data_IF_278973371278
#
_entry.id   IF_278973371278
#
_cell.length_a   1.000
_cell.length_b   1.000
_cell.length_c   1.000
_cell.angle_alpha   90.00
_cell.angle_beta   90.00
_cell.angle_gamma   90.00
#
_symmetry.space_group_name_H-M   'P 1'
#
loop_
_entity.id
_entity.type
_entity.pdbx_description
1 polymer ?
#
# COMPACT_ATOMS: atom_id res chain seq x y z
N UNK A 1 -0.58 -11.19 -14.49
CA UNK A 1 -0.80 -11.60 -15.96
C UNK A 1 -0.27 -13.10 -15.80
N UNK A 2 -1.31 -14.07 -15.98
CA UNK A 2 -1.15 -15.65 -15.49
C UNK A 2 -0.51 -16.35 -17.07
N UNK A 3 0.73 -16.17 -16.91
CA UNK A 3 1.49 -16.45 -18.14
C UNK A 3 1.60 -18.38 -18.29
N UNK A 4 0.70 -18.85 -19.18
CA UNK A 4 0.36 -20.59 -18.90
C UNK A 4 1.56 -20.61 -20.26
N UNK A 5 2.56 -21.06 -19.98
CA UNK A 5 3.23 -21.69 -20.89
C UNK A 5 2.82 -22.81 -21.22
N UNK A 6 1.90 -23.01 -22.46
CA UNK A 6 1.65 -24.20 -22.81
C UNK A 6 2.46 -25.46 -23.31
N UNK A 7 2.34 -26.69 -23.34
CA UNK A 7 3.40 -27.71 -23.91
C UNK A 7 3.87 -27.50 -25.43
N UNK A 8 5.02 -26.97 -25.55
CA UNK A 8 5.18 -26.60 -27.10
C UNK A 8 7.12 -28.18 -27.13
N UNK A 9 6.73 -28.72 -28.35
CA UNK A 9 7.87 -30.32 -28.10
C UNK A 9 9.05 -29.61 -27.90
N UNK A 10 9.27 -28.03 -27.89
CA UNK A 10 10.88 -27.63 -27.97
C UNK A 10 11.38 -27.49 -26.57
N UNK A 11 10.36 -27.99 -25.10
CA UNK A 11 10.88 -28.14 -23.40
C UNK A 11 11.16 -29.20 -23.67
N UNK A 12 10.57 -30.78 -24.37
CA UNK A 12 10.92 -31.92 -23.82
C UNK A 12 12.30 -31.98 -24.45
N UNK A 13 13.22 -31.20 -25.41
CA UNK A 13 14.55 -31.10 -25.21
C UNK A 13 15.96 -31.20 -24.31
N UNK A 14 15.45 -30.01 -23.10
CA UNK A 14 15.99 -29.58 -21.79
C UNK A 14 15.18 -30.44 -20.54
N UNK A 15 14.99 -31.68 -20.73
CA UNK A 15 14.59 -32.51 -19.51
C UNK A 15 13.75 -31.80 -19.01
N UNK A 16 13.03 -30.49 -18.95
CA UNK A 16 12.02 -29.78 -18.08
C UNK A 16 10.65 -30.37 -18.39
N UNK A 17 10.33 -31.74 -17.79
CA UNK A 17 9.13 -32.45 -17.91
C UNK A 17 8.46 -31.53 -16.41
N UNK A 18 7.02 -30.77 -16.77
CA UNK A 18 6.10 -30.32 -15.85
C UNK A 18 6.22 -29.09 -15.01
N UNK A 19 7.71 -28.39 -15.17
CA UNK A 19 7.76 -26.84 -14.65
C UNK A 19 6.73 -26.47 -14.74
N UNK A 20 5.99 -25.83 -13.37
CA UNK A 20 5.13 -24.55 -13.58
C UNK A 20 5.80 -23.91 -12.94
N UNK A 21 5.60 -22.06 -13.28
CA UNK A 21 6.08 -21.18 -12.93
C UNK A 21 5.21 -20.08 -12.96
N UNK A 22 5.41 -19.59 -11.17
CA UNK A 22 4.03 -18.51 -10.80
C UNK A 22 4.87 -17.29 -11.03
N UNK A 23 4.36 -16.74 -12.04
CA UNK A 23 5.24 -15.14 -12.44
C UNK A 23 4.36 -13.79 -12.00
N UNK A 24 3.30 -14.04 -10.88
CA UNK A 24 2.48 -13.00 -10.35
C UNK A 24 2.36 -12.68 -9.64
N UNK A 25 3.82 -12.62 -8.97
CA UNK A 25 4.08 -11.75 -7.44
C UNK A 25 3.39 -10.95 -7.23
N UNK A 26 3.03 -9.84 -8.24
CA UNK A 26 2.76 -8.56 -8.05
C UNK A 26 1.18 -8.21 -7.51
N UNK A 27 0.29 -9.41 -8.23
CA UNK A 27 -0.73 -9.62 -7.69
C UNK A 27 -1.50 -10.11 -6.43
N UNK A 28 -0.18 -11.15 -5.95
CA UNK A 28 -0.50 -11.91 -4.84
C UNK A 28 0.63 -12.88 -4.41
N UNK A 29 0.96 -12.74 -3.63
CA UNK A 29 2.55 -13.98 -3.18
C UNK A 29 1.54 -14.93 -2.37
N UNK A 30 2.32 -16.07 -2.34
CA UNK A 30 2.54 -17.45 -1.43
C UNK A 30 2.98 -16.62 -0.10
N UNK A 31 1.99 -16.91 1.06
CA UNK A 31 3.00 -17.25 2.07
C UNK A 31 3.66 -17.96 2.57
N UNK A 32 5.28 -17.47 3.25
CA UNK A 32 6.17 -17.93 3.36
C UNK A 32 5.56 -19.22 4.88
N UNK A 33 6.62 -20.23 4.22
CA UNK A 33 5.96 -21.41 5.21
C UNK A 33 6.50 -21.19 6.87
N UNK A 34 7.50 -20.32 7.16
CA UNK A 34 8.31 -19.96 8.58
C UNK A 34 6.79 -19.21 8.61
N UNK A 35 6.29 -18.24 8.31
CA UNK A 35 5.51 -17.56 8.58
C UNK A 35 4.40 -17.72 8.75
N UNK A 36 3.79 -19.00 8.09
CA UNK A 36 2.73 -19.61 8.61
C UNK A 36 2.86 -20.53 9.88
N UNK A 37 3.99 -20.80 9.74
CA UNK A 37 4.10 -21.79 11.51
C UNK A 37 4.08 -20.76 12.41
N UNK A 38 4.54 -19.55 12.07
CA UNK A 38 4.45 -18.87 13.53
C UNK A 38 2.83 -18.43 13.64
N UNK A 39 2.36 -17.91 12.63
CA UNK A 39 0.83 -17.42 12.75
C UNK A 39 0.43 -19.13 13.82
N UNK A 40 0.36 -19.67 13.15
CA UNK A 40 -0.68 -21.23 13.57
C UNK A 40 -1.01 -21.11 14.82
N UNK A 41 -0.30 -21.08 16.30
CA UNK A 41 -0.50 -21.26 17.36
C UNK A 41 -1.38 -20.34 18.12
N UNK A 42 -1.53 -19.09 17.14
CA UNK A 42 -2.56 -18.15 17.47
C UNK A 42 -4.14 -18.37 17.00
N UNK A 43 -4.40 -19.26 16.32
CA UNK A 43 -5.69 -19.55 15.88
C UNK A 43 -6.50 -20.37 17.31
N UNK A 44 -5.48 -21.58 17.53
CA UNK A 44 -6.57 -22.68 18.25
C UNK A 44 -5.85 -22.37 19.82
N UNK A 45 -4.34 -22.14 19.88
CA UNK A 45 -3.59 -22.32 21.40
C UNK A 45 -3.19 -20.84 22.01
N UNK A 46 -3.15 -20.04 21.69
CA UNK A 46 -2.90 -18.72 22.17
C UNK A 46 -4.13 -17.80 21.42
N UNK A 47 -5.16 -17.87 21.20
CA UNK A 47 -6.54 -16.95 21.04
C UNK A 47 -7.16 -15.96 21.63
N UNK A 48 -6.80 -15.91 22.79
CA UNK A 48 -7.08 -14.92 23.86
C UNK A 48 -7.08 -13.46 23.77
N UNK A 49 -8.16 -12.47 23.59
CA UNK A 49 -7.79 -10.99 23.42
C UNK A 49 -6.81 -10.77 24.10
N UNK A 50 -5.72 -9.95 23.63
CA UNK A 50 -4.77 -9.21 24.15
C UNK A 50 -4.92 -8.33 25.04
N UNK A 51 -6.37 -7.54 25.04
CA UNK A 51 -6.61 -6.91 26.17
C UNK A 51 -7.36 -7.54 27.23
N UNK A 52 -7.63 -8.12 27.17
CA UNK A 52 -8.03 -8.81 28.80
C UNK A 52 -6.94 -9.49 29.54
N UNK A 53 -8.07 -9.00 31.16
CA UNK A 53 -6.45 -9.05 32.15
C UNK A 53 -6.31 -10.56 32.66
N UNK A 54 -7.51 -11.64 31.75
CA UNK A 54 -7.36 -12.70 32.59
C UNK A 54 -6.36 -13.72 31.53
N UNK A 55 -5.32 -14.81 32.36
CA UNK A 55 -4.50 -15.71 31.96
C UNK A 55 -4.70 -15.67 30.09
N UNK A 56 -5.44 -15.88 29.61
CA UNK A 56 -5.45 -16.13 27.88
C UNK A 56 -5.14 -14.97 27.42
N UNK A 57 -5.69 -13.82 28.07
CA UNK A 57 -5.83 -12.24 27.13
C UNK A 57 -3.81 -12.02 27.53
N UNK A 58 -3.42 -12.37 28.70
CA UNK A 58 -2.14 -11.96 29.29
C UNK A 58 -0.79 -12.98 28.74
N UNK A 59 -1.21 -13.62 27.80
CA UNK A 59 0.13 -14.92 26.89
C UNK A 59 -0.02 -14.59 25.82
N UNK A 60 -1.47 -13.18 25.36
CA UNK A 60 -1.20 -12.84 24.06
C UNK A 60 -0.63 -11.76 24.04
N UNK A 61 -0.83 -10.79 24.81
CA UNK A 61 -0.18 -9.39 24.61
C UNK A 61 1.01 -9.37 24.07
N UNK A 62 2.40 -10.00 24.65
CA UNK A 62 3.42 -9.92 24.31
C UNK A 62 3.76 -9.85 23.06
N UNK A 63 3.32 -11.13 22.49
CA UNK A 63 3.41 -11.78 21.14
C UNK A 63 2.59 -10.77 20.47
N UNK A 64 1.84 -9.93 20.48
CA UNK A 64 1.51 -8.79 19.83
C UNK A 64 2.33 -7.74 19.68
N UNK A 65 3.18 -7.23 21.10
CA UNK A 65 4.05 -5.98 21.01
C UNK A 65 5.29 -6.30 20.26
N UNK A 66 5.50 -7.74 20.57
CA UNK A 66 6.94 -8.49 19.82
C UNK A 66 6.45 -7.82 17.93
N UNK A 67 5.22 -8.63 17.35
CA UNK A 67 5.12 -8.57 16.61
C UNK A 67 4.82 -6.56 15.94
N UNK A 68 4.02 -5.87 17.19
CA UNK A 68 4.02 -4.50 16.18
C UNK A 68 5.78 -4.08 16.22
N UNK A 69 6.60 -4.29 17.26
CA UNK A 69 8.21 -3.62 16.90
C UNK A 69 9.04 -4.43 15.61
N UNK A 70 8.69 -5.28 15.03
CA UNK A 70 8.73 -5.81 14.00
C UNK A 70 8.72 -5.41 12.63
N UNK A 71 7.45 -4.93 12.80
CA UNK A 71 6.61 -3.96 11.73
C UNK A 71 7.83 -2.28 11.89
N UNK A 72 7.71 -1.87 13.07
CA UNK A 72 8.50 -0.42 13.14
C UNK A 72 10.03 -0.97 12.78
N UNK A 73 10.50 -2.13 12.88
CA UNK A 73 11.76 -2.26 12.67
C UNK A 73 12.09 -2.63 10.84
N UNK A 74 10.65 -2.97 10.36
CA UNK A 74 10.73 -3.47 8.78
C UNK A 74 10.24 -2.38 8.15
N UNK A 75 10.08 -1.36 8.14
CA UNK A 75 9.93 -0.15 7.57
C UNK A 75 10.66 1.67 8.11
N UNK A 76 11.62 0.90 8.94
CA UNK A 76 12.27 2.21 10.01
C UNK A 76 11.00 3.04 10.53
N UNK A 77 10.20 2.91 11.12
CA UNK A 77 9.53 3.76 11.66
C UNK A 77 9.89 4.16 13.49
N UNK A 78 9.70 5.60 13.52
CA UNK A 78 10.05 6.10 14.79
C UNK A 78 8.96 6.37 15.80
N UNK A 79 9.15 6.35 16.97
CA UNK A 79 8.39 6.29 18.31
C UNK A 79 7.07 7.01 18.14
N UNK A 80 7.58 8.29 17.77
CA UNK A 80 6.17 9.34 17.05
C UNK A 80 5.45 9.02 15.96
N UNK A 81 5.82 7.62 15.04
CA UNK A 81 5.01 7.06 13.81
C UNK A 81 3.77 6.14 14.74
N UNK A 82 2.29 6.18 13.99
CA UNK A 82 1.86 5.26 14.70
C UNK A 82 2.01 4.06 13.87
N UNK A 83 2.09 3.16 13.65
CA UNK A 83 1.12 1.80 13.24
C UNK A 83 -0.15 1.43 13.22
N UNK A 84 -1.32 1.29 12.70
CA UNK A 84 -2.57 1.20 12.31
C UNK A 84 -3.06 -0.28 11.61
N UNK A 85 -3.29 -1.19 12.49
CA UNK A 85 -3.86 -2.45 11.68
C UNK A 85 -5.25 -2.53 11.15
N UNK A 86 -5.23 -2.59 9.90
CA UNK A 86 -6.83 -2.93 9.08
C UNK A 86 -7.06 -4.32 8.65
N UNK A 87 -7.74 -4.90 8.25
CA UNK A 87 -8.23 -5.71 8.13
C UNK A 87 -7.69 -6.07 6.40
N UNK A 88 -7.21 -5.02 6.02
CA UNK A 88 -6.82 -5.35 4.34
C UNK A 88 -6.44 -3.66 3.91
N UNK A 89 -5.42 -3.74 2.59
CA UNK A 89 -4.94 -1.87 2.07
C UNK A 89 -6.47 -1.22 1.52
N UNK A 90 -7.89 -2.23 1.29
CA UNK A 90 -8.85 -1.55 0.88
C UNK A 90 -9.52 -0.68 1.88
N UNK A 91 -9.39 -1.20 3.01
CA UNK A 91 -9.36 -0.54 3.99
C UNK A 91 -8.77 0.89 4.76
N UNK A 92 -7.35 0.20 4.27
CA UNK A 92 -6.22 1.64 4.80
C UNK A 92 -6.84 2.62 3.77
N UNK A 93 -6.57 2.53 2.39
CA UNK A 93 -6.78 3.49 1.39
C UNK A 93 -8.31 3.80 1.48
N UNK A 94 -9.44 3.40 1.80
CA UNK A 94 -10.59 4.47 1.90
C UNK A 94 -9.87 5.18 3.42
N UNK A 95 -9.82 4.84 4.52
CA UNK A 95 -9.74 5.49 5.66
C UNK A 95 -9.26 6.74 5.75
N UNK A 96 -7.81 6.36 4.65
CA UNK A 96 -7.01 7.41 4.43
C UNK A 96 -7.77 8.68 3.03
N UNK A 97 -8.87 8.12 2.50
CA UNK A 97 -9.45 9.53 1.63
C UNK A 97 -10.15 9.90 1.95
N UNK A 98 -11.11 9.00 3.02
CA UNK A 98 -12.21 9.75 3.28
C UNK A 98 -11.79 10.49 5.14
N UNK A 99 -11.07 10.12 5.60
CA UNK A 99 -10.67 10.58 6.69
C UNK A 99 -10.22 12.01 5.93
N UNK A 100 -8.95 12.79 5.39
CA UNK A 100 -9.05 13.60 5.15
C UNK A 100 -9.98 14.64 4.31
N UNK A 101 -10.57 13.77 3.59
CA UNK A 101 -12.32 14.67 2.85
C UNK A 101 -13.18 15.19 4.44
N UNK A 102 -13.43 13.82 5.74
CA UNK A 102 -13.57 14.53 6.77
C UNK A 102 -13.49 15.99 7.45
N UNK A 103 -12.29 15.80 7.72
CA UNK A 103 -11.06 16.55 8.60
C UNK A 103 -10.71 17.64 7.77
N UNK A 104 -10.46 18.06 6.63
CA UNK A 104 -9.93 18.82 5.45
C UNK A 104 -10.11 19.59 4.88
N UNK A 105 -11.72 18.55 4.07
CA UNK A 105 -12.31 19.15 2.74
C UNK A 105 -13.58 19.89 3.52
N UNK A 106 -14.56 19.00 4.12
CA UNK A 106 -15.69 19.46 4.41
C UNK A 106 -15.58 20.20 6.15
N UNK A 107 -14.96 20.28 6.68
CA UNK A 107 -14.71 21.28 8.02
C UNK A 107 -13.67 22.32 7.66
N UNK A 108 -12.78 22.01 6.69
CA UNK A 108 -11.32 23.09 6.04
C UNK A 108 -11.88 23.74 4.78
N UNK A 109 -10.79 24.46 4.14
CA UNK A 109 -10.61 25.24 2.96
C UNK A 109 -9.88 24.53 1.67
N UNK A 110 -9.74 23.47 2.26
CA UNK A 110 -9.25 22.24 0.56
C UNK A 110 -10.48 21.47 0.33
N UNK A 111 -10.09 21.27 -1.30
CA UNK A 111 -11.03 20.61 -1.92
C UNK A 111 -10.09 19.92 -3.09
N UNK A 112 -8.86 19.51 -3.58
CA UNK A 112 -8.53 18.95 -4.35
C UNK A 112 -7.81 17.75 -3.49
N UNK A 113 -7.54 16.90 -4.60
CA UNK A 113 -6.92 15.39 -4.37
C UNK A 113 -6.15 15.10 -5.93
N UNK A 114 -4.90 14.98 -5.55
CA UNK A 114 -4.14 14.57 -6.87
C UNK A 114 -3.88 12.91 -6.34
N UNK A 115 -3.99 12.50 -7.65
CA UNK A 115 -4.11 10.90 -8.02
C UNK A 115 -3.69 10.21 -9.56
N UNK A 116 -3.58 9.34 -9.69
CA UNK A 116 -2.79 8.91 -10.99
C UNK A 116 -3.78 8.17 -11.42
N UNK A 117 -3.83 7.82 -12.59
CA UNK A 117 -4.97 7.20 -13.54
C UNK A 117 -4.56 5.82 -13.29
N UNK A 118 -3.31 5.03 -12.99
CA UNK A 118 -2.61 3.35 -12.87
C UNK A 118 -3.27 2.80 -11.15
N UNK A 119 -3.99 3.70 -10.53
CA UNK A 119 -4.17 3.39 -8.97
C UNK A 119 -5.09 1.66 -9.25
N UNK A 120 -4.38 1.48 -8.08
CA UNK A 120 -5.74 0.58 -7.65
C UNK A 120 -7.26 0.74 -7.67
N UNK A 121 -7.77 0.38 -8.00
CA UNK A 121 -9.49 0.44 -7.93
C UNK A 121 -9.64 1.02 -6.59
N UNK A 122 -9.17 0.60 -5.16
CA UNK A 122 -9.52 1.10 -4.00
C UNK A 122 -9.32 2.29 -3.72
N UNK A 123 -8.76 3.15 -4.34
CA UNK A 123 -8.45 4.59 -4.77
C UNK A 123 -8.81 5.15 -5.51
N UNK A 124 -9.14 4.41 -6.94
CA UNK A 124 -9.97 5.22 -8.04
C UNK A 124 -10.95 5.38 -7.95
N UNK A 125 -12.05 4.30 -7.22
CA UNK A 125 -13.40 4.28 -7.15
C UNK A 125 -13.38 5.19 -5.74
N UNK A 126 -12.98 5.10 -4.57
CA UNK A 126 -12.97 5.92 -3.58
C UNK A 126 -12.78 7.67 -3.95
N UNK A 127 -12.16 7.90 -4.86
CA UNK A 127 -12.04 9.37 -5.54
C UNK A 127 -12.95 9.16 -6.37
N UNK A 128 -13.56 8.43 -7.17
CA UNK A 128 -15.15 8.59 -7.87
C UNK A 128 -16.13 8.88 -6.76
N UNK A 129 -15.86 8.59 -5.66
CA UNK A 129 -17.45 8.41 -5.09
C UNK A 129 -16.89 9.98 -4.29
N UNK A 130 -15.55 10.48 -3.77
CA UNK A 130 -15.19 11.73 -3.15
C UNK A 130 -16.25 12.87 -4.59
N UNK A 131 -15.64 12.90 -5.64
CA UNK A 131 -16.16 13.35 -7.03
C UNK A 131 -17.53 13.58 -6.90
N UNK A 132 -18.11 12.37 -6.74
CA UNK A 132 -19.83 12.61 -6.26
C UNK A 132 -20.23 13.28 -5.44
N UNK A 133 -19.16 13.57 -4.24
CA UNK A 133 -19.32 14.02 -3.20
C UNK A 133 -18.92 16.02 -3.24
N UNK A 134 -18.35 16.49 -5.07
CA UNK A 134 -18.47 17.42 -4.86
C UNK A 134 -16.77 18.05 -4.91
N UNK A 135 -16.34 16.76 -4.75
CA UNK A 135 -14.43 16.81 -4.05
C UNK A 135 -13.81 17.13 -5.82
N UNK A 136 -12.86 17.81 -6.06
CA UNK A 136 -12.14 17.92 -7.22
C UNK A 136 -10.40 17.22 -6.96
N UNK A 137 -10.73 16.21 -8.53
CA UNK A 137 -10.05 15.53 -8.21
C UNK A 137 -9.01 15.80 -9.32
N UNK A 138 -7.39 15.13 -9.29
CA UNK A 138 -7.48 15.35 -10.61
C UNK A 138 -6.11 14.16 -10.74
N UNK A 139 -5.86 13.64 -12.20
CA UNK A 139 -5.23 12.36 -12.49
C UNK A 139 -4.64 12.61 -13.14
N UNK A 140 -3.54 11.81 -13.14
CA UNK A 140 -2.33 12.21 -13.67
C UNK A 140 -2.13 11.35 -14.44
N UNK A 141 -1.50 11.67 -15.74
CA UNK A 141 -1.88 10.07 -16.36
C UNK A 141 0.20 9.71 -16.20
N UNK A 142 0.37 8.46 -16.83
CA UNK A 142 1.63 8.42 -16.78
C UNK A 142 2.35 8.19 -18.07
N UNK A 143 3.79 8.52 -18.10
CA UNK A 143 4.55 8.21 -19.24
C UNK A 143 4.76 7.38 -20.00
N UNK A 144 5.40 6.96 -20.84
CA UNK A 144 5.57 5.86 -22.11
C UNK A 144 6.24 5.16 -21.20
N UNK A 145 7.28 5.25 -19.50
CA UNK A 145 7.67 4.03 -18.79
C UNK A 145 6.64 3.75 -17.89
N UNK A 146 5.60 4.10 -18.16
CA UNK A 146 4.18 3.67 -17.34
C UNK A 146 4.20 4.09 -15.75
N UNK A 147 5.47 5.39 -15.12
CA UNK A 147 5.45 5.76 -14.22
C UNK A 147 5.04 7.40 -14.80
N UNK A 148 5.13 8.24 -13.56
CA UNK A 148 5.09 9.67 -13.48
C UNK A 148 6.22 10.80 -13.06
N UNK A 149 6.81 11.97 -13.77
CA UNK A 149 7.79 12.64 -13.24
C UNK A 149 7.34 13.43 -12.35
N UNK A 150 7.38 13.45 -11.63
CA UNK A 150 7.63 14.24 -9.95
C UNK A 150 6.95 15.38 -9.91
N UNK A 151 7.84 16.07 -11.20
CA UNK A 151 7.19 17.69 -11.54
C UNK A 151 5.78 17.53 -12.10
N UNK A 152 5.50 16.61 -12.34
CA UNK A 152 3.55 16.66 -13.18
C UNK A 152 2.73 16.85 -11.53
N UNK A 153 3.14 16.26 -10.42
CA UNK A 153 2.67 16.35 -8.97
C UNK A 153 2.92 17.69 -8.79
N UNK A 154 3.53 18.39 -8.68
CA UNK A 154 4.38 19.93 -8.37
C UNK A 154 3.21 20.78 -8.90
N UNK A 155 2.99 20.26 -10.71
CA UNK A 155 2.19 21.03 -11.62
C UNK A 155 0.91 21.23 -11.53
N UNK A 156 0.39 20.64 -10.82
CA UNK A 156 -0.79 20.05 -10.44
C UNK A 156 -1.33 19.98 -8.90
N UNK A 157 -0.25 20.75 -7.77
CA UNK A 157 -0.65 20.96 -6.70
C UNK A 157 -1.12 22.43 -6.95
N UNK A 158 -2.75 22.77 -6.09
CA UNK A 158 -2.91 24.09 -6.16
C UNK A 158 -3.45 24.71 -4.86
N UNK A 159 -3.47 25.65 -4.23
CA UNK A 159 -3.93 26.17 -2.97
C UNK A 159 -4.79 25.21 -2.30
N UNK A 160 -5.64 24.79 -2.56
CA UNK A 160 -6.89 24.18 -2.08
C UNK A 160 -6.32 22.46 -2.10
N UNK A 161 -5.42 22.20 -2.66
CA UNK A 161 -4.47 20.78 -2.55
C UNK A 161 -4.85 20.02 -1.30
N UNK A 162 -5.54 19.19 -0.67
CA UNK A 162 -5.48 18.48 0.43
C UNK A 162 -4.36 17.18 0.86
N UNK A 163 -4.29 16.44 -0.55
CA UNK A 163 -3.70 15.32 -0.81
C UNK A 163 -3.44 14.80 -1.88
N UNK A 164 -2.05 14.31 -1.59
CA UNK A 164 -1.28 14.02 -2.92
C UNK A 164 -1.43 12.46 -2.52
N UNK A 165 -2.01 11.26 -3.94
CA UNK A 165 -1.90 9.94 -3.07
C UNK A 165 -1.54 9.04 -4.82
N UNK A 166 -0.54 8.67 -4.47
CA UNK A 166 0.60 7.93 -5.76
C UNK A 166 1.03 6.36 -5.24
N UNK A 167 1.04 5.19 -5.72
CA UNK A 167 0.95 4.25 -5.42
C UNK A 167 2.55 4.24 -5.62
N UNK A 168 3.35 3.27 -4.81
CA UNK A 168 4.90 3.06 -5.05
C UNK A 168 5.09 2.14 -6.12
N UNK A 169 4.57 0.86 -6.17
CA UNK A 169 4.76 -0.21 -6.99
C UNK A 169 3.31 -0.46 -7.46
N UNK A 170 3.08 -0.65 -9.16
CA UNK A 170 2.14 -1.00 -10.06
C UNK A 170 2.02 -2.38 -9.78
N UNK A 171 0.57 -2.71 -9.16
CA UNK A 171 0.60 -3.98 -9.27
C UNK A 171 0.45 -4.87 -10.43
N UNK A 172 0.65 -4.39 -11.83
CA UNK A 172 0.22 -4.85 -13.25
C UNK A 172 1.27 -4.95 -13.46
N UNK A 173 2.33 -3.78 -13.47
CA UNK A 173 3.43 -3.94 -14.69
C UNK A 173 4.70 -3.99 -13.88
N UNK A 174 4.61 -3.72 -12.10
CA UNK A 174 5.93 -3.84 -11.39
C UNK A 174 6.66 -2.30 -11.44
N UNK A 175 6.08 -1.46 -12.42
CA UNK A 175 6.68 -0.15 -12.41
C UNK A 175 6.72 0.51 -10.84
N UNK A 176 7.80 1.16 -10.06
CA UNK A 176 8.09 1.95 -9.40
C UNK A 176 8.14 3.65 -9.66
N UNK A 177 7.63 4.13 -8.69
CA UNK A 177 6.70 6.00 -8.91
C UNK A 177 7.87 6.49 -8.01
N UNK A 178 8.34 7.56 -8.62
CA UNK A 178 8.88 8.65 -7.42
C UNK A 178 8.65 9.14 -6.33
N UNK A 179 8.28 8.30 -5.29
CA UNK A 179 7.50 8.44 -3.90
C UNK A 179 8.35 9.83 -3.19
N UNK A 180 9.61 9.11 -3.38
CA UNK A 180 10.77 9.95 -2.35
C UNK A 180 10.45 11.76 -2.89
N UNK A 181 10.88 11.75 -3.97
CA UNK A 181 10.59 13.37 -4.61
C UNK A 181 9.09 13.99 -4.64
N UNK A 182 8.59 13.15 -4.76
CA UNK A 182 6.72 13.44 -4.49
C UNK A 182 6.88 13.60 -3.14
N UNK A 183 7.14 12.74 -2.00
CA UNK A 183 6.90 13.52 -1.00
C UNK A 183 7.50 14.77 -0.17
N UNK A 184 8.81 14.81 -0.62
CA UNK A 184 9.53 16.39 -0.77
C UNK A 184 8.56 17.26 -1.12
N UNK A 185 8.33 16.99 -2.30
CA UNK A 185 6.94 18.43 -3.41
C UNK A 185 5.51 18.31 -2.27
N UNK A 186 5.34 17.64 -1.74
CA UNK A 186 4.12 17.89 -0.90
C UNK A 186 4.99 18.18 0.43
N UNK A 187 5.72 18.07 1.07
CA UNK A 187 6.76 18.56 2.59
C UNK A 187 6.49 20.16 1.96
N UNK A 188 7.44 20.42 1.35
CA UNK A 188 7.71 22.07 0.73
C UNK A 188 6.06 22.38 0.11
N UNK A 189 5.19 21.95 -0.02
CA UNK A 189 3.62 22.70 -0.52
C UNK A 189 3.17 22.29 0.39
N UNK A 190 3.62 22.29 1.60
CA UNK A 190 2.04 21.63 2.93
C UNK A 190 1.02 20.91 2.67
N UNK A 191 1.03 19.97 1.81
CA UNK A 191 -0.05 18.80 1.42
C UNK A 191 0.16 17.61 1.45
N UNK A 192 -0.76 17.04 2.00
CA UNK A 192 0.06 15.78 2.76
C UNK A 192 -0.21 14.68 1.46
N UNK A 193 0.51 13.81 1.82
CA UNK A 193 1.09 12.55 1.13
C UNK A 193 0.84 11.27 1.96
N UNK A 194 0.13 10.49 0.74
CA UNK A 194 -0.40 8.78 1.11
C UNK A 194 0.18 8.01 -0.26
N UNK A 195 0.96 7.24 -0.06
CA UNK A 195 1.11 6.15 -1.21
C UNK A 195 0.97 4.46 -0.77
N UNK A 196 0.20 4.06 -1.63
CA UNK A 196 -0.41 2.47 -1.51
C UNK A 196 0.56 1.85 -2.15
N UNK A 197 1.46 1.15 -0.74
CA UNK A 197 2.60 0.57 -0.97
C UNK A 197 2.79 -0.92 -0.70
N UNK A 198 1.52 -1.30 -1.07
CA UNK A 198 0.92 -3.12 -0.86
C UNK A 198 1.95 -3.09 -1.63
N UNK A 199 2.46 -3.25 -2.71
CA UNK A 199 3.34 -4.22 -3.75
C UNK A 199 4.75 -3.56 -3.45
N UNK A 200 4.91 -2.46 -2.18
CA UNK A 200 6.52 -2.39 -2.28
C UNK A 200 6.74 -3.00 -1.14
N UNK A 201 6.20 -2.95 0.04
CA UNK A 201 6.65 -3.66 1.30
C UNK A 201 6.86 -5.01 1.44
N UNK A 202 7.80 -5.30 1.49
CA UNK A 202 8.76 -6.87 1.53
C UNK A 202 9.58 -6.97 0.03
N UNK A 203 9.19 -6.19 -1.04
CA UNK A 203 9.68 -6.69 -2.33
C UNK A 203 11.40 -5.19 -2.39
N UNK A 204 10.67 -4.50 -1.86
CA UNK A 204 11.60 -3.27 -1.68
C UNK A 204 12.10 -2.43 -0.48
N UNK A 205 13.06 -2.04 -0.43
CA UNK A 205 13.71 -1.20 1.00
C UNK A 205 12.35 0.00 0.97
N UNK A 206 11.84 0.00 2.59
CA UNK A 206 10.87 0.90 2.73
C UNK A 206 11.29 1.57 3.85
N UNK A 207 11.36 2.39 3.65
CA UNK A 207 12.32 3.34 4.87
C UNK A 207 11.24 4.55 4.98
N UNK A 208 10.32 5.04 6.04
CA UNK A 208 9.30 6.10 6.38
C UNK A 208 9.69 7.16 6.68
N UNK A 209 10.88 7.37 6.80
CA UNK A 209 11.90 8.58 7.82
C UNK A 209 12.80 9.27 6.04
N UNK A 210 12.64 8.76 5.15
CA UNK A 210 13.72 9.07 3.93
C UNK A 210 13.05 10.44 3.02
#
# INVERSE_FOLDING_TARGET
MLIIISKSDNYYRLGIENMEVYLDNNATTMVDPKVYDAMKPFFCDMYGNPNSLHKFGAGTHPKMVEALNYLYEGINAADEDDIIITANATESNNWVLKGVWIDLILNGNKNHIITTEVEHPTITATCKFLEDQGVSVTYLGVNDEGTIDASSVRNAIREDTALVSVMWANNETGKLFPIKEIGQICKDNNVLFHSDATQAIGKVIVDVQD
#
